data_IF_547874028955
#
_entry.id   IF_547874028955
#
_cell.length_a   1.000
_cell.length_b   1.000
_cell.length_c   1.000
_cell.angle_alpha   90.00
_cell.angle_beta   90.00
_cell.angle_gamma   90.00
#
_symmetry.space_group_name_H-M   'P 1'
#
loop_
_entity.id
_entity.type
_entity.pdbx_description
1 polymer ?
#
# COMPACT_ATOMS: atom_id res chain seq x y z
N UNK A 1 -0.39 28.29 -23.21
CA UNK A 1 -1.05 27.88 -21.84
C UNK A 1 -0.14 28.07 -20.87
N UNK A 2 -0.06 27.72 -19.35
CA UNK A 2 0.53 27.99 -18.32
C UNK A 2 1.11 26.91 -18.59
N UNK A 3 2.54 26.27 -17.82
CA UNK A 3 2.92 25.12 -17.92
C UNK A 3 2.76 24.41 -16.36
N UNK A 4 1.85 23.52 -16.35
CA UNK A 4 1.52 22.63 -15.43
C UNK A 4 2.88 21.70 -14.98
N UNK A 5 3.13 21.85 -13.50
CA UNK A 5 3.71 21.16 -12.80
C UNK A 5 3.37 19.66 -12.04
N UNK A 6 4.58 18.70 -12.49
CA UNK A 6 4.42 17.42 -11.17
C UNK A 6 5.73 17.40 -10.60
N UNK A 7 5.55 17.27 -9.76
CA UNK A 7 6.62 16.79 -8.16
C UNK A 7 6.49 15.44 -8.18
N UNK A 8 7.41 15.00 -7.93
CA UNK A 8 7.94 13.83 -7.39
C UNK A 8 8.98 13.93 -5.77
N UNK A 9 7.78 14.13 -4.77
CA UNK A 9 8.80 13.61 -3.36
C UNK A 9 8.94 12.50 -2.95
N UNK A 10 10.33 12.44 -2.91
CA UNK A 10 11.29 10.89 -2.23
C UNK A 10 12.57 11.52 -1.23
N UNK A 11 12.70 10.33 -0.80
CA UNK A 11 13.84 10.36 -0.08
C UNK A 11 15.20 9.59 -0.68
N UNK A 12 15.42 8.59 0.58
CA UNK A 12 16.39 7.46 -0.21
C UNK A 12 16.14 6.91 -1.95
N UNK A 13 15.31 6.46 -1.90
CA UNK A 13 14.83 6.19 -3.35
C UNK A 13 15.91 7.37 -4.22
N UNK A 14 16.25 6.39 -5.01
CA UNK A 14 17.45 7.53 -6.20
C UNK A 14 17.09 6.92 -7.41
N UNK A 15 17.19 5.44 -8.24
CA UNK A 15 16.93 5.34 -9.79
C UNK A 15 15.34 5.75 -10.27
N UNK A 16 14.48 5.44 -9.64
CA UNK A 16 12.87 5.35 -9.96
C UNK A 16 12.77 6.75 -9.88
N UNK A 17 12.32 8.14 -8.92
CA UNK A 17 12.56 9.39 -9.04
C UNK A 17 12.73 9.93 -9.83
N UNK A 18 13.57 9.86 -10.79
CA UNK A 18 15.28 10.48 -11.47
C UNK A 18 14.27 10.31 -12.62
N UNK A 19 14.53 8.87 -12.64
CA UNK A 19 13.74 8.29 -14.03
C UNK A 19 12.14 8.85 -14.46
N UNK A 20 11.46 8.83 -13.91
CA UNK A 20 10.28 9.10 -13.36
C UNK A 20 10.18 10.81 -14.10
N UNK A 21 11.12 11.41 -13.34
CA UNK A 21 11.07 12.66 -13.76
C UNK A 21 11.48 13.16 -15.35
N UNK A 22 12.45 12.24 -15.63
CA UNK A 22 12.89 12.21 -17.36
C UNK A 22 11.85 11.68 -17.94
N UNK A 23 11.15 10.94 -17.64
CA UNK A 23 10.02 10.09 -18.85
C UNK A 23 8.71 11.40 -18.76
N UNK A 24 8.31 11.66 -17.59
CA UNK A 24 7.25 12.73 -17.66
C UNK A 24 7.99 14.32 -18.56
N UNK A 25 8.91 14.36 -18.57
CA UNK A 25 9.67 15.62 -19.32
C UNK A 25 9.65 15.16 -20.85
N UNK A 26 9.85 13.94 -21.12
CA UNK A 26 10.03 13.08 -22.53
C UNK A 26 8.84 13.11 -22.79
N UNK A 27 7.96 12.64 -22.49
CA UNK A 27 6.24 12.25 -22.40
C UNK A 27 6.03 13.68 -23.04
N UNK A 28 5.67 14.74 -22.23
CA UNK A 28 5.49 16.06 -22.57
C UNK A 28 6.27 16.90 -23.93
N UNK A 29 7.47 16.53 -23.87
CA UNK A 29 8.01 16.97 -25.01
C UNK A 29 7.23 15.88 -26.61
N UNK A 30 7.38 14.72 -26.34
CA UNK A 30 6.67 14.17 -27.58
C UNK A 30 5.09 14.02 -28.15
N UNK A 31 4.57 14.95 -27.03
CA UNK A 31 3.32 14.92 -26.86
C UNK A 31 2.92 16.39 -27.34
N UNK A 32 3.74 17.15 -27.75
CA UNK A 32 3.77 18.70 -27.15
C UNK A 32 2.57 19.76 -25.79
N UNK A 33 2.81 18.78 -25.10
CA UNK A 33 2.46 18.83 -24.00
C UNK A 33 2.73 20.57 -23.35
N UNK A 34 2.01 21.07 -22.43
CA UNK A 34 2.80 22.07 -21.29
C UNK A 34 2.69 21.81 -20.03
N UNK A 35 3.77 20.72 -19.93
CA UNK A 35 3.68 19.76 -18.47
C UNK A 35 5.17 19.57 -18.77
N UNK A 36 5.60 19.95 -16.82
CA UNK A 36 6.94 19.38 -16.80
C UNK A 36 6.80 18.53 -15.31
N UNK A 37 7.76 17.80 -15.05
CA UNK A 37 8.22 16.70 -14.11
C UNK A 37 9.32 17.15 -13.23
N UNK A 38 9.55 17.57 -11.97
CA UNK A 38 10.86 17.58 -11.66
C UNK A 38 10.40 17.14 -9.78
N UNK A 39 12.20 17.15 -9.06
CA UNK A 39 11.38 16.68 -7.72
C UNK A 39 11.14 17.92 -6.94
N UNK A 40 10.11 17.73 -5.73
CA UNK A 40 9.41 18.79 -5.32
C UNK A 40 10.44 19.19 -4.28
N UNK A 41 10.72 20.09 -3.93
CA UNK A 41 11.59 21.31 -3.67
C UNK A 41 11.06 21.99 -1.89
N UNK A 42 10.70 21.59 -0.79
CA UNK A 42 10.22 22.28 0.59
C UNK A 42 11.59 23.08 0.93
N UNK A 43 11.18 24.14 1.38
CA UNK A 43 11.59 25.07 2.17
C UNK A 43 10.98 25.03 3.90
N UNK A 44 9.83 26.02 3.82
CA UNK A 44 9.18 25.58 5.13
C UNK A 44 7.92 25.50 4.86
N UNK A 45 6.77 25.55 5.40
CA UNK A 45 5.29 25.91 5.09
C UNK A 45 4.40 26.69 6.38
N UNK A 46 4.08 27.54 5.02
CA UNK A 46 3.47 28.49 6.02
C UNK A 46 1.73 28.19 6.02
N UNK A 47 0.73 28.73 6.90
CA UNK A 47 -0.93 28.46 6.88
C UNK A 47 -1.32 29.39 5.79
N UNK A 48 -0.61 30.14 5.33
CA UNK A 48 -1.73 30.93 4.29
C UNK A 48 -0.26 30.22 2.38
N UNK A 49 0.23 29.53 2.86
CA UNK A 49 1.58 29.55 1.94
C UNK A 49 0.52 28.47 0.51
N UNK A 50 0.93 29.61 -0.70
CA UNK A 50 0.45 28.76 -1.62
C UNK A 50 1.34 27.63 -2.54
N UNK A 51 0.88 26.91 -3.10
CA UNK A 51 2.04 25.70 -3.64
C UNK A 51 1.79 26.06 -5.20
N UNK A 52 2.92 25.36 -6.37
CA UNK A 52 3.27 25.45 -7.55
C UNK A 52 3.23 24.28 -8.07
N UNK A 53 2.92 23.43 -7.67
CA UNK A 53 2.92 21.90 -7.87
C UNK A 53 0.93 21.92 -8.16
N UNK A 54 1.06 21.06 -9.83
CA UNK A 54 -0.49 20.95 -9.53
C UNK A 54 -0.97 19.69 -9.36
N UNK A 55 0.19 18.35 -9.64
CA UNK A 55 0.49 17.13 -8.94
C UNK A 55 1.47 17.01 -8.33
N UNK A 56 1.43 16.11 -7.16
CA UNK A 56 2.70 15.49 -6.70
C UNK A 56 2.68 13.96 -6.25
N UNK A 57 3.52 12.90 -6.25
CA UNK A 57 3.65 12.02 -6.12
C UNK A 57 4.44 11.67 -4.69
N UNK A 58 3.92 11.01 -3.71
CA UNK A 58 4.76 10.88 -2.86
C UNK A 58 4.89 9.56 -2.51
N UNK A 59 6.50 9.46 -2.59
CA UNK A 59 7.15 7.96 -2.22
C UNK A 59 7.98 7.96 -0.89
N UNK A 60 7.44 8.92 0.21
CA UNK A 60 8.22 8.94 1.14
C UNK A 60 7.77 9.78 2.60
N UNK A 61 6.69 10.01 2.28
CA UNK A 61 5.75 10.95 3.55
C UNK A 61 5.65 9.93 4.76
N UNK A 62 5.33 8.57 4.65
CA UNK A 62 4.90 7.68 5.58
C UNK A 62 6.57 6.94 6.38
N UNK A 63 7.38 7.62 6.12
CA UNK A 63 8.87 7.31 7.02
C UNK A 63 8.91 9.01 7.73
N UNK A 64 8.93 10.13 7.26
CA UNK A 64 8.89 11.58 7.65
C UNK A 64 7.67 12.16 8.13
N UNK A 65 7.31 12.57 8.90
CA UNK A 65 5.96 13.26 9.50
C UNK A 65 5.41 14.20 8.96
N UNK A 66 7.06 15.13 8.78
CA UNK A 66 6.56 17.00 7.77
C UNK A 66 6.25 16.73 6.45
N UNK A 67 6.14 15.41 6.11
CA UNK A 67 6.25 15.42 4.46
C UNK A 67 4.73 15.38 4.22
N UNK A 68 4.21 14.13 5.18
CA UNK A 68 2.84 13.80 5.17
C UNK A 68 2.22 15.33 5.55
N UNK A 69 2.51 16.19 6.73
CA UNK A 69 1.87 17.12 6.43
C UNK A 69 1.79 18.37 5.66
N UNK A 70 3.22 18.77 4.98
CA UNK A 70 3.04 19.00 3.45
C UNK A 70 2.21 19.15 2.68
N UNK A 71 2.18 17.25 2.00
CA UNK A 71 1.23 17.08 1.47
C UNK A 71 -0.23 17.21 2.08
N UNK A 72 -0.87 17.24 3.29
CA UNK A 72 -2.10 17.25 3.23
C UNK A 72 -2.21 19.15 3.44
N UNK A 73 -1.22 19.94 3.37
CA UNK A 73 -1.74 21.32 3.13
C UNK A 73 -1.30 21.98 1.97
N UNK A 74 -0.69 20.95 1.23
CA UNK A 74 -0.47 21.27 -0.48
C UNK A 74 -2.12 20.43 -0.76
N UNK A 75 -2.94 19.45 -0.31
CA UNK A 75 -3.55 19.02 -1.19
C UNK A 75 -5.07 19.80 -0.88
N UNK A 76 -4.78 20.50 0.36
CA UNK A 76 -6.49 21.29 0.87
C UNK A 76 -5.85 22.40 0.08
N UNK A 77 -5.28 22.94 -0.77
CA UNK A 77 -5.27 24.09 -1.75
C UNK A 77 -5.24 23.62 -3.48
N UNK A 78 -5.64 22.45 -3.23
CA UNK A 78 -6.08 21.71 -4.64
C UNK A 78 -5.04 20.98 -5.32
N UNK A 79 -4.19 20.89 -4.75
CA UNK A 79 -3.04 19.93 -5.76
C UNK A 79 -3.29 18.53 -5.52
N UNK A 80 -3.21 18.04 -6.55
CA UNK A 80 -3.85 16.16 -6.37
C UNK A 80 -2.50 15.45 -6.14
N UNK A 81 -2.70 14.99 -5.12
CA UNK A 81 -1.69 13.97 -4.47
C UNK A 81 -1.87 12.72 -4.67
N UNK A 82 -0.89 12.07 -5.17
CA UNK A 82 -0.88 9.82 -5.57
C UNK A 82 0.18 9.54 -4.48
N UNK A 83 -0.47 9.22 -3.54
CA UNK A 83 -1.56 8.15 -3.39
C UNK A 83 -2.41 9.88 -1.88
N UNK A 84 -3.45 9.64 -1.65
CA UNK A 84 -4.27 10.32 -0.67
C UNK A 84 -3.35 10.95 0.44
N UNK A 85 -2.66 11.97 1.01
CA UNK A 85 -2.04 11.55 2.44
C UNK A 85 -3.39 12.04 3.39
N UNK A 86 -4.57 11.96 3.04
CA UNK A 86 -5.57 11.44 4.32
C UNK A 86 -5.92 10.47 4.46
N UNK A 87 -6.21 9.59 3.27
CA UNK A 87 -6.19 8.22 3.32
C UNK A 87 -5.05 7.30 3.86
N UNK A 88 -3.69 7.62 3.28
CA UNK A 88 -2.99 6.66 3.53
C UNK A 88 -2.51 7.22 5.26
N UNK A 89 -2.71 8.30 5.88
CA UNK A 89 -2.93 8.30 7.43
C UNK A 89 -3.55 7.92 8.08
N UNK A 90 -4.87 7.05 7.84
CA UNK A 90 -6.07 6.55 8.27
C UNK A 90 -6.07 4.95 8.16
N UNK A 91 -5.90 4.48 6.96
CA UNK A 91 -5.57 3.24 6.87
C UNK A 91 -4.82 2.11 8.00
N UNK A 92 -5.11 1.21 7.71
CA UNK A 92 -4.21 0.20 8.59
C UNK A 92 -4.82 -1.24 7.88
N UNK A 93 -3.95 -2.34 7.98
CA UNK A 93 -3.96 -3.57 7.60
C UNK A 93 -4.81 -4.64 7.97
N UNK A 94 -5.49 -4.19 9.15
CA UNK A 94 -6.48 -5.10 9.64
C UNK A 94 -8.02 -4.45 9.10
N UNK A 95 -8.43 -3.05 9.04
CA UNK A 95 -9.34 -2.28 8.45
C UNK A 95 -9.23 -2.91 6.84
N UNK A 96 -8.29 -2.74 5.94
CA UNK A 96 -8.10 -2.89 4.65
C UNK A 96 -8.40 -4.18 4.20
N UNK A 97 -8.44 -5.11 5.14
CA UNK A 97 -9.10 -6.48 5.07
C UNK A 97 -10.72 -6.93 5.21
N UNK A 98 -11.28 -5.54 6.01
CA UNK A 98 -12.43 -5.59 6.12
C UNK A 98 -13.24 -5.22 4.57
N UNK A 99 -12.46 -3.88 3.93
CA UNK A 99 -12.50 -4.04 2.35
C UNK A 99 -12.36 -4.74 1.57
N UNK A 100 -11.25 -5.76 1.84
CA UNK A 100 -10.42 -6.78 0.91
C UNK A 100 -12.14 -7.59 0.89
N UNK A 101 -12.66 -8.18 2.18
CA UNK A 101 -13.81 -8.79 1.52
C UNK A 101 -15.12 -8.09 1.40
N UNK A 102 -15.34 -7.00 1.45
CA UNK A 102 -16.62 -6.00 0.63
C UNK A 102 -16.71 -6.10 -0.56
N UNK A 103 -15.04 -6.18 -1.29
CA UNK A 103 -14.80 -6.00 -2.77
C UNK A 103 -14.80 -7.35 -3.28
N UNK A 104 -14.97 -8.31 -2.51
CA UNK A 104 -15.15 -10.21 -3.05
C UNK A 104 -13.64 -10.53 -3.12
N UNK A 105 -12.09 -9.63 -2.96
CA UNK A 105 -11.21 -10.21 -2.67
C UNK A 105 -10.75 -11.29 -1.73
N UNK A 106 -10.47 -12.48 -1.55
CA UNK A 106 -9.85 -13.29 -0.62
C UNK A 106 -8.91 -13.01 0.21
N UNK A 107 -9.22 -13.09 1.53
CA UNK A 107 -7.71 -12.70 2.54
C UNK A 107 -8.32 -13.89 3.62
N UNK A 108 -6.54 -13.96 4.55
CA UNK A 108 -6.99 -14.75 5.04
C UNK A 108 -7.56 -14.65 6.38
N UNK A 109 -8.54 -15.21 7.40
CA UNK A 109 -9.11 -15.34 8.43
C UNK A 109 -8.18 -14.56 9.61
N UNK A 110 -8.30 -13.26 9.97
CA UNK A 110 -8.32 -12.06 11.11
C UNK A 110 -8.40 -11.76 12.06
N UNK A 111 -7.56 -11.58 12.95
CA UNK A 111 -8.11 -10.91 14.50
C UNK A 111 -7.49 -9.87 14.69
N UNK A 112 -7.91 -8.32 15.24
CA UNK A 112 -7.33 -7.58 15.25
C UNK A 112 -7.09 -7.53 16.98
N UNK A 113 -5.57 -8.07 17.34
CA UNK A 113 -5.66 -8.12 19.02
C UNK A 113 -5.38 -6.76 19.63
N UNK A 114 -5.97 -6.74 21.46
CA UNK A 114 -5.63 -6.31 21.99
C UNK A 114 -4.50 -5.47 21.79
N UNK A 115 -3.70 -4.75 23.10
CA UNK A 115 -2.55 -4.55 23.45
C UNK A 115 -2.05 -5.00 24.20
N UNK A 116 -0.60 -5.61 24.40
CA UNK A 116 -0.50 -6.53 25.31
C UNK A 116 -0.06 -5.30 26.83
N UNK A 117 0.45 -3.91 26.70
CA UNK A 117 0.20 -3.09 27.21
C UNK A 117 -0.29 -1.83 27.52
N UNK A 118 -0.52 -1.76 28.45
CA UNK A 118 -1.46 -0.41 28.52
C UNK A 118 -0.49 1.47 27.43
N UNK A 119 -0.71 1.63 26.02
CA UNK A 119 -0.12 2.33 25.29
C UNK A 119 0.00 3.99 26.33
N UNK A 120 0.88 4.61 25.89
CA UNK A 120 1.53 5.54 26.75
C UNK A 120 -0.03 6.74 26.89
N UNK A 121 0.25 7.55 28.04
CA UNK A 121 -1.40 8.19 27.98
C UNK A 121 -2.68 7.79 28.43
N UNK A 122 -2.24 6.46 28.65
CA UNK A 122 -4.01 5.29 28.93
C UNK A 122 -3.71 5.30 30.16
N UNK A 123 -5.01 4.90 30.94
CA UNK A 123 -5.02 4.02 32.47
C UNK A 123 -6.14 3.41 32.02
N UNK A 124 -6.20 2.27 33.42
CA UNK A 124 -6.74 1.26 33.25
C UNK A 124 -8.20 1.53 33.00
N UNK A 125 -8.81 2.57 33.71
CA UNK A 125 -9.94 3.30 33.09
C UNK A 125 -10.26 3.91 31.51
N UNK A 126 -9.34 3.77 30.50
CA UNK A 126 -9.51 4.12 29.61
C UNK A 126 -9.89 2.75 28.70
N UNK A 127 -9.75 1.27 29.31
CA UNK A 127 -9.93 -0.16 28.91
C UNK A 127 -11.81 -0.33 29.50
N UNK A 128 -12.25 0.35 29.98
CA UNK A 128 -13.36 -0.58 30.22
C UNK A 128 -14.20 -0.97 29.65
N UNK A 129 -14.62 -0.37 28.49
CA UNK A 129 -15.07 -1.09 27.05
C UNK A 129 -14.17 -2.61 26.87
N UNK A 130 -13.53 -2.74 26.83
CA UNK A 130 -12.73 -4.42 26.45
C UNK A 130 -13.32 -5.51 27.30
N UNK A 131 -13.91 -6.26 26.84
CA UNK A 131 -14.12 -8.01 27.46
C UNK A 131 -12.68 -8.54 27.46
N UNK A 132 -12.46 -9.67 28.41
CA UNK A 132 -11.57 -10.30 28.31
C UNK A 132 -12.04 -11.26 26.94
N UNK A 133 -10.70 -11.47 26.22
CA UNK A 133 -10.61 -12.13 25.09
C UNK A 133 -10.67 -13.98 24.89
N UNK A 134 -11.53 -13.96 24.40
CA UNK A 134 -11.89 -15.41 24.33
C UNK A 134 -10.91 -16.24 23.40
N UNK A 135 -9.81 -17.26 24.08
CA UNK A 135 -8.46 -17.58 23.37
C UNK A 135 -8.87 -18.33 22.65
N UNK A 136 -9.53 -19.42 23.57
CA UNK A 136 -10.16 -20.34 22.55
C UNK A 136 -11.00 -20.40 21.29
N UNK A 137 -11.56 -19.63 21.39
CA UNK A 137 -12.35 -18.82 20.19
C UNK A 137 -11.44 -17.93 19.44
N UNK A 138 -10.35 -17.52 19.43
CA UNK A 138 -9.76 -16.88 18.62
C UNK A 138 -8.61 -18.24 17.61
N UNK A 139 -7.84 -19.27 18.71
CA UNK A 139 -7.17 -20.16 17.87
C UNK A 139 -7.86 -21.26 17.06
N UNK A 140 -9.33 -21.14 17.45
CA UNK A 140 -10.10 -22.04 16.67
C UNK A 140 -10.50 -21.53 15.36
N UNK A 141 -10.68 -19.94 15.55
CA UNK A 141 -11.07 -19.25 14.35
C UNK A 141 -9.90 -19.32 13.60
N UNK A 142 -8.48 -19.27 14.08
CA UNK A 142 -7.83 -18.50 13.10
C UNK A 142 -6.95 -20.01 12.70
N UNK A 143 -6.68 -21.00 13.24
CA UNK A 143 -5.85 -22.58 13.12
C UNK A 143 -4.45 -22.03 13.34
N UNK A 144 -3.52 -22.57 13.37
CA UNK A 144 -2.13 -22.60 13.29
C UNK A 144 -1.90 -23.12 12.49
N UNK A 145 -0.44 -22.70 11.63
CA UNK A 145 0.24 -21.57 12.41
C UNK A 145 -0.73 -20.32 12.09
N UNK A 146 0.03 -19.41 12.82
CA UNK A 146 -0.45 -18.00 13.14
C UNK A 146 0.30 -16.96 12.58
N UNK A 147 0.46 -16.29 11.21
CA UNK A 147 1.08 -14.64 11.69
C UNK A 147 0.51 -13.65 12.40
N UNK A 148 2.12 -12.74 14.05
CA UNK A 148 1.34 -12.30 14.02
C UNK A 148 1.94 -11.23 13.79
N UNK A 149 1.55 -9.87 13.03
CA UNK A 149 2.24 -8.44 12.22
C UNK A 149 1.34 -7.06 13.14
N UNK A 150 2.16 -5.90 13.07
CA UNK A 150 1.81 -5.08 13.45
C UNK A 150 0.28 -4.60 12.53
N UNK A 151 -0.80 -3.88 13.22
CA UNK A 151 -1.93 -2.94 12.27
C UNK A 151 -0.78 -2.29 11.32
N UNK A 152 -0.42 -1.40 11.84
CA UNK A 152 0.50 0.21 11.67
C UNK A 152 1.57 0.02 10.85
N UNK A 153 2.49 0.24 9.80
CA UNK A 153 3.65 0.13 9.60
C UNK A 153 3.85 -0.42 8.41
N UNK A 154 5.11 -1.11 8.15
CA UNK A 154 5.72 -1.83 7.17
C UNK A 154 6.91 -2.31 7.66
N UNK A 155 7.56 -3.03 6.39
CA UNK A 155 9.21 -3.20 6.73
C UNK A 155 9.36 -4.76 7.51
N UNK A 156 9.01 -5.53 7.58
CA UNK A 156 8.36 -6.67 8.22
C UNK A 156 9.38 -6.89 9.94
N UNK A 157 9.06 -5.67 10.30
CA UNK A 157 9.38 -5.64 11.71
C UNK A 157 7.90 -6.19 12.48
N UNK A 158 8.54 -7.24 13.67
CA UNK A 158 7.60 -7.45 14.67
C UNK A 158 6.60 -8.54 14.11
N UNK A 159 7.38 -8.98 13.38
CA UNK A 159 6.52 -10.21 12.26
C UNK A 159 6.36 -11.45 13.11
N UNK A 160 5.98 -12.42 13.76
CA UNK A 160 6.06 -13.60 13.72
C UNK A 160 5.22 -14.73 13.35
N UNK A 161 5.75 -16.17 12.72
CA UNK A 161 5.07 -16.99 12.91
C UNK A 161 4.88 -17.65 13.94
N UNK A 162 3.59 -18.55 14.32
CA UNK A 162 4.16 -19.31 15.25
C UNK A 162 3.19 -20.20 14.84
N UNK A 163 3.60 -21.09 15.78
CA UNK A 163 2.76 -22.87 15.40
C UNK A 163 1.67 -23.55 16.61
N UNK A 164 2.38 -23.11 17.88
CA UNK A 164 1.17 -23.25 19.05
C UNK A 164 0.94 -22.16 19.91
N UNK A 165 -0.04 -22.17 20.82
CA UNK A 165 -0.71 -21.00 22.04
C UNK A 165 0.38 -20.36 22.98
N UNK A 166 1.72 -21.45 23.13
CA UNK A 166 2.82 -20.97 23.93
C UNK A 166 3.88 -20.27 23.14
N UNK A 167 4.00 -20.36 21.92
CA UNK A 167 4.85 -19.27 20.78
C UNK A 167 3.68 -18.17 20.81
N UNK A 168 2.66 -17.95 20.30
CA UNK A 168 1.80 -17.19 20.27
C UNK A 168 1.53 -16.33 21.40
N UNK A 169 1.67 -16.60 22.85
CA UNK A 169 1.90 -15.90 24.24
C UNK A 169 3.07 -15.36 23.97
N UNK A 170 4.40 -15.93 23.67
CA UNK A 170 5.58 -15.41 24.07
C UNK A 170 6.01 -14.23 22.52
N UNK A 171 4.94 -14.86 21.74
CA UNK A 171 5.34 -13.50 20.36
C UNK A 171 4.48 -12.05 20.99
N UNK A 172 3.24 -12.28 21.38
CA UNK A 172 2.29 -11.56 22.01
C UNK A 172 3.13 -10.91 23.11
N UNK A 173 3.72 -11.14 24.06
CA UNK A 173 4.38 -10.79 25.15
C UNK A 173 5.36 -9.66 25.23
N UNK A 174 6.04 -9.85 23.71
CA UNK A 174 6.91 -8.96 23.09
C UNK A 174 6.29 -7.74 22.24
N UNK A 175 4.81 -7.67 22.13
CA UNK A 175 4.35 -6.71 21.48
C UNK A 175 4.25 -5.56 22.12
N UNK A 176 4.82 -5.40 23.43
CA UNK A 176 4.09 -4.24 24.38
C UNK A 176 3.15 -3.41 23.58
N UNK A 177 2.96 -2.35 23.64
CA UNK A 177 1.94 -0.88 23.30
C UNK A 177 1.62 -1.33 21.89
N UNK A 178 2.38 -2.13 20.67
CA UNK A 178 1.87 -2.54 19.48
C UNK A 178 0.53 -2.51 19.37
N UNK A 179 -0.70 -1.95 17.99
CA UNK A 179 -1.76 -2.77 17.74
C UNK A 179 -1.27 -4.01 16.61
N UNK A 180 -1.30 -4.75 17.27
CA UNK A 180 -1.21 -6.29 16.31
C UNK A 180 -2.43 -6.74 15.86
N UNK A 181 -2.22 -7.59 14.68
CA UNK A 181 -3.46 -8.38 14.01
C UNK A 181 -2.86 -9.69 13.91
N UNK A 182 -3.44 -10.99 13.98
CA UNK A 182 -3.17 -12.13 14.09
C UNK A 182 -3.79 -12.79 12.82
N UNK A 183 -3.23 -13.35 11.90
CA UNK A 183 -3.70 -14.06 11.30
C UNK A 183 -3.76 -15.40 10.60
N UNK A 184 -4.32 -15.83 9.74
CA UNK A 184 -4.37 -17.82 9.64
C UNK A 184 -2.71 -17.51 8.36
N UNK A 185 -2.06 -18.85 8.62
CA UNK A 185 -0.84 -18.76 7.43
C UNK A 185 -1.63 -19.34 6.59
N UNK A 186 -1.61 -19.12 5.18
CA UNK A 186 -1.74 -19.52 3.99
C UNK A 186 -0.29 -20.19 3.60
N UNK A 187 -0.30 -21.82 3.66
CA UNK A 187 0.75 -22.81 2.81
C UNK A 187 -0.06 -22.28 1.28
N UNK A 188 1.15 -21.79 0.38
CA UNK A 188 1.10 -21.81 -0.88
C UNK A 188 1.73 -22.22 -1.68
N UNK A 189 1.39 -22.67 -3.26
CA UNK A 189 1.97 -23.40 -3.99
C UNK A 189 2.82 -21.72 -5.17
N UNK A 190 1.67 -20.98 -5.39
CA UNK A 190 2.27 -19.85 -5.87
C UNK A 190 2.44 -18.94 -5.30
N UNK A 191 3.21 -17.46 -5.49
CA UNK A 191 3.10 -15.92 -4.69
C UNK A 191 2.97 -15.10 -6.11
N UNK A 192 2.56 -14.21 -5.82
CA UNK A 192 2.41 -12.78 -7.02
C UNK A 192 2.73 -11.80 -6.70
N UNK A 193 3.03 -10.70 -7.03
CA UNK A 193 3.30 -9.47 -6.42
C UNK A 193 2.97 -8.53 -7.86
N UNK A 194 1.64 -7.86 -7.58
CA UNK A 194 0.99 -7.15 -8.69
C UNK A 194 1.19 -5.84 -8.05
N UNK A 195 1.75 -4.89 -9.59
CA UNK A 195 1.94 -3.90 -9.46
C UNK A 195 0.73 -3.08 -10.14
N UNK A 196 0.24 -1.87 -9.23
CA UNK A 196 -0.89 -0.95 -9.64
C UNK A 196 -0.50 0.67 -10.05
N UNK A 197 -0.59 0.90 -11.40
CA UNK A 197 -0.47 2.09 -11.79
C UNK A 197 -1.99 2.97 -12.04
N UNK A 198 -2.11 3.98 -11.53
CA UNK A 198 -3.11 4.77 -11.90
C UNK A 198 -4.89 4.01 -11.56
N UNK A 199 -4.92 2.92 -10.44
CA UNK A 199 -5.69 2.22 -10.43
C UNK A 199 -6.01 1.24 -11.83
N UNK A 200 -5.62 1.55 -13.21
CA UNK A 200 -6.08 0.95 -14.15
C UNK A 200 -5.16 -0.35 -14.92
N UNK A 201 -3.95 -0.44 -14.59
CA UNK A 201 -2.93 -1.31 -15.43
C UNK A 201 -2.65 -1.91 -14.11
N UNK A 202 -1.90 -3.02 -14.48
CA UNK A 202 -1.19 -4.47 -13.67
C UNK A 202 -0.33 -4.88 -14.16
N UNK A 203 0.90 -5.16 -13.62
CA UNK A 203 1.93 -5.90 -14.13
C UNK A 203 2.00 -6.62 -12.82
N UNK A 204 1.82 -8.10 -13.44
CA UNK A 204 2.05 -9.27 -11.94
C UNK A 204 3.40 -9.81 -12.29
N UNK A 205 4.25 -10.27 -11.03
CA UNK A 205 5.42 -10.75 -11.20
C UNK A 205 5.15 -12.11 -10.42
N UNK A 206 5.83 -13.41 -10.60
CA UNK A 206 6.05 -14.19 -10.07
C UNK A 206 7.04 -13.55 -8.47
N UNK A 207 6.88 -14.13 -7.28
CA UNK A 207 7.30 -13.49 -6.34
C UNK A 207 7.72 -14.36 -5.32
N UNK A 208 9.17 -14.66 -4.86
CA UNK A 208 9.35 -16.08 -3.66
C UNK A 208 9.66 -15.09 -2.32
N UNK A 209 8.95 -15.01 -1.59
CA UNK A 209 8.82 -14.46 -0.62
C UNK A 209 9.57 -14.94 1.14
N UNK A 210 10.06 -16.02 0.52
CA UNK A 210 10.41 -16.93 1.46
C UNK A 210 11.87 -16.61 1.25
N UNK A 211 12.66 -16.64 0.02
CA UNK A 211 13.81 -16.05 -0.24
C UNK A 211 14.53 -15.08 0.40
N UNK A 212 16.12 -14.93 0.21
CA UNK A 212 16.65 -13.37 0.88
C UNK A 212 15.96 -12.52 -0.36
N UNK A 213 16.26 -11.34 0.29
CA UNK A 213 15.34 -10.05 -0.43
C UNK A 213 16.21 -10.15 -1.33
N UNK A 214 16.97 -10.15 -1.92
CA UNK A 214 17.96 -9.65 -3.36
C UNK A 214 17.83 -10.74 -4.46
N UNK A 215 17.03 -12.19 -4.16
CA UNK A 215 16.81 -13.13 -4.52
C UNK A 215 15.42 -13.62 -5.04
N UNK A 216 14.23 -12.85 -4.58
CA UNK A 216 12.54 -13.16 -4.07
C UNK A 216 12.88 -12.93 -5.77
N UNK A 217 12.73 -12.04 -6.86
CA UNK A 217 12.53 -11.99 -7.62
C UNK A 217 13.08 -12.89 -9.07
N UNK A 218 14.64 -13.01 -9.04
CA UNK A 218 15.46 -14.13 -9.81
C UNK A 218 15.27 -15.72 -9.66
N UNK A 219 14.60 -15.74 -8.22
CA UNK A 219 14.48 -17.53 -7.58
C UNK A 219 13.48 -17.78 -8.65
N UNK A 220 12.30 -16.84 -9.18
CA UNK A 220 11.01 -17.47 -10.05
C UNK A 220 10.67 -16.88 -11.24
N UNK A 221 12.01 -16.21 -12.06
CA UNK A 221 12.20 -15.60 -13.59
C UNK A 221 11.46 -16.34 -13.86
N UNK A 222 11.18 -15.98 -15.03
CA UNK A 222 10.39 -17.22 -16.09
C UNK A 222 9.04 -18.01 -15.91
N UNK A 223 8.87 -17.99 -14.37
CA UNK A 223 7.84 -18.35 -14.26
C UNK A 223 6.55 -18.40 -14.93
N UNK A 224 5.44 -19.03 -15.19
CA UNK A 224 4.60 -18.89 -16.41
C UNK A 224 3.01 -18.14 -14.93
N UNK A 225 2.54 -17.42 -15.39
CA UNK A 225 1.23 -16.93 -14.46
C UNK A 225 -0.04 -17.41 -15.59
N UNK A 226 -0.63 -18.75 -14.97
CA UNK A 226 -1.92 -19.28 -15.78
C UNK A 226 -2.56 -18.09 -15.89
N UNK A 227 -2.97 -18.00 -17.38
CA UNK A 227 -3.96 -17.19 -17.86
C UNK A 227 -5.65 -16.57 -17.23
N UNK A 228 -5.94 -17.57 -15.94
CA UNK A 228 -6.87 -17.66 -15.45
C UNK A 228 -6.78 -16.84 -14.17
N UNK A 229 -5.47 -17.24 -13.14
CA UNK A 229 -4.93 -16.87 -12.31
C UNK A 229 -4.44 -15.33 -12.56
N UNK A 230 -4.05 -15.42 -13.99
CA UNK A 230 -3.84 -13.59 -14.94
C UNK A 230 -5.27 -12.60 -14.63
N UNK A 231 -6.06 -12.97 -15.14
CA UNK A 231 -7.09 -12.14 -14.84
C UNK A 231 -8.06 -12.26 -13.34
N UNK A 232 -7.86 -13.45 -12.41
CA UNK A 232 -8.29 -13.24 -11.13
C UNK A 232 -7.36 -12.40 -10.54
N UNK A 233 -6.09 -12.11 -10.48
CA UNK A 233 -5.14 -11.44 -9.49
C UNK A 233 -5.32 -9.97 -10.11
N UNK A 234 -5.51 -9.89 -11.31
CA UNK A 234 -5.67 -8.42 -11.95
C UNK A 234 -6.46 -7.86 -11.42
N UNK A 235 -7.55 -8.37 -11.49
CA UNK A 235 -9.60 -7.97 -10.83
C UNK A 235 -9.59 -7.80 -9.81
N UNK A 236 -8.62 -8.66 -8.90
CA UNK A 236 -8.48 -8.79 -7.59
C UNK A 236 -8.04 -7.07 -6.75
N UNK A 237 -6.04 -7.33 -7.86
CA UNK A 237 -5.79 -5.99 -7.05
C UNK A 237 -6.10 -4.35 -7.94
N UNK A 238 -7.03 -4.66 -8.67
CA UNK A 238 -7.64 -3.22 -9.13
C UNK A 238 -8.71 -3.04 -8.30
N UNK A 239 -9.19 -3.90 -8.29
CA UNK A 239 -10.55 -3.89 -6.93
C UNK A 239 -10.37 -3.42 -5.75
N UNK A 240 -9.51 -3.80 -4.81
CA UNK A 240 -8.31 -3.37 -3.71
C UNK A 240 -7.98 -1.87 -3.85
N UNK A 241 -7.63 -1.39 -5.21
CA UNK A 241 -7.37 -0.22 -5.29
C UNK A 241 -8.49 0.96 -5.39
N UNK A 242 -8.87 0.44 -6.02
CA UNK A 242 -10.14 0.99 -6.20
C UNK A 242 -10.84 1.57 -5.08
N UNK A 243 -10.96 0.36 -4.14
CA UNK A 243 -11.93 0.28 -2.85
C UNK A 243 -11.00 1.24 -1.83
N UNK A 244 -9.80 1.27 -1.57
CA UNK A 244 -8.82 1.97 -0.82
C UNK A 244 -8.25 2.96 -1.65
N UNK A 245 -8.39 3.19 -2.61
CA UNK A 245 -8.32 4.98 -3.48
C UNK A 245 -6.68 5.01 -3.71
N UNK A 246 -6.07 3.64 -4.13
CA UNK A 246 -4.03 3.69 -4.01
C UNK A 246 -3.98 3.93 -5.56
N UNK A 247 -3.99 4.88 -6.02
CA UNK A 247 -3.32 5.36 -7.55
C UNK A 247 -1.87 4.41 -7.63
N UNK A 248 -1.20 4.33 -6.77
CA UNK A 248 0.03 3.49 -7.00
C UNK A 248 0.27 2.30 -5.82
N UNK A 249 0.50 1.31 -6.35
CA UNK A 249 0.51 0.34 -5.00
C UNK A 249 0.93 -1.41 -5.76
N UNK A 250 1.51 -1.89 -4.79
CA UNK A 250 1.75 -3.55 -4.86
C UNK A 250 0.59 -4.24 -4.00
N UNK A 251 -0.08 -5.14 -4.54
CA UNK A 251 -0.97 -6.15 -3.92
C UNK A 251 -0.20 -8.01 -3.86
N UNK A 252 -0.04 -8.33 -3.11
CA UNK A 252 0.93 -9.79 -3.14
C UNK A 252 -0.17 -10.35 -2.70
N UNK A 253 -0.26 -11.93 -3.73
CA UNK A 253 -1.29 -12.59 -3.38
C UNK A 253 -0.77 -14.38 -3.05
N UNK A 254 -0.89 -14.92 -2.29
CA UNK A 254 -0.82 -15.94 -2.18
C UNK A 254 -1.66 -17.14 -2.51
N UNK A 255 -1.05 -18.40 -2.99
CA UNK A 255 -2.07 -19.30 -3.64
C UNK A 255 -2.04 -20.04 -3.06
N UNK A 256 -3.38 -20.63 -2.57
CA UNK A 256 -3.82 -21.71 -1.92
C UNK A 256 -4.85 -22.27 -2.75
N UNK A 257 -4.81 -23.67 -3.26
CA UNK A 257 -6.00 -24.77 -3.14
C UNK A 257 -6.23 -23.71 -4.57
N UNK A 258 -5.81 -22.95 -5.69
CA UNK A 258 -6.41 -22.28 -6.53
C UNK A 258 -7.39 -21.11 -6.16
N UNK A 259 -7.14 -20.43 -5.12
CA UNK A 259 -7.66 -19.34 -4.65
C UNK A 259 -6.32 -18.20 -4.56
N UNK A 260 -6.22 -16.98 -5.14
CA UNK A 260 -5.36 -16.09 -4.56
C UNK A 260 -5.82 -15.06 -3.29
N UNK A 261 -5.16 -15.38 -1.99
CA UNK A 261 -5.50 -14.86 -0.92
C UNK A 261 -4.38 -13.30 -0.99
N UNK A 262 -4.86 -12.20 -0.86
CA UNK A 262 -4.61 -10.75 -0.64
C UNK A 262 -3.99 -11.04 0.99
N UNK A 263 -2.43 -11.04 1.11
CA UNK A 263 -1.32 -11.33 1.92
C UNK A 263 -0.99 -10.03 2.55
N UNK A 264 -0.74 -8.94 1.32
CA UNK A 264 0.06 -7.64 1.88
C UNK A 264 -0.04 -6.90 0.30
N UNK A 265 -1.63 -5.56 0.95
CA UNK A 265 -1.75 -4.89 -0.10
C UNK A 265 -1.54 -3.33 0.39
N UNK A 266 -0.87 -2.78 1.49
CA UNK A 266 -1.18 -1.71 1.95
C UNK A 266 -0.14 -0.99 1.66
N UNK A 267 0.90 -1.24 0.42
CA UNK A 267 2.50 -0.64 -0.36
C UNK A 267 2.52 0.50 -1.21
N UNK A 268 2.05 1.24 -0.62
CA UNK A 268 1.26 2.96 -0.90
C UNK A 268 2.57 3.32 -2.14
N UNK A 269 4.25 3.00 -1.01
CA UNK A 269 5.38 3.50 -1.86
C UNK A 269 6.33 2.26 -2.18
N UNK A 270 5.63 1.57 -3.03
CA UNK A 270 6.47 0.16 -2.98
C UNK A 270 8.03 0.20 -3.58
N UNK A 271 9.24 -0.98 -3.47
CA UNK A 271 10.63 -0.39 -3.79
C UNK A 271 10.58 -0.67 -4.96
N UNK A 272 11.10 0.20 -6.41
CA UNK A 272 10.74 0.60 -7.41
C UNK A 272 12.23 0.63 -7.87
N UNK A 273 13.58 0.48 -6.82
CA UNK A 273 14.57 0.67 -7.34
C UNK A 273 14.82 -0.84 -8.88
N UNK A 274 16.22 -0.03 -9.24
CA UNK A 274 16.02 -0.64 -10.80
C UNK A 274 17.04 -2.02 -10.45
N UNK A 275 17.92 -2.10 -9.94
CA UNK A 275 18.76 -3.42 -8.96
C UNK A 275 17.74 -3.96 -8.52
N UNK A 276 16.48 -3.69 -7.48
CA UNK A 276 15.30 -4.45 -7.10
C UNK A 276 14.57 -5.26 -8.32
N UNK A 277 13.68 -4.89 -8.47
CA UNK A 277 12.91 -4.98 -9.55
C UNK A 277 13.14 -5.51 -11.10
N UNK A 278 14.18 -5.38 -11.57
CA UNK A 278 14.85 -5.74 -12.53
C UNK A 278 14.64 -4.75 -13.91
N UNK A 279 14.68 -4.96 -14.77
CA UNK A 279 15.31 -3.92 -16.10
C UNK A 279 13.42 -3.37 -16.51
N UNK A 280 12.65 -4.97 -16.99
CA UNK A 280 11.40 -4.99 -17.37
C UNK A 280 10.68 -3.72 -16.83
N UNK A 281 10.49 -4.58 -15.16
CA UNK A 281 9.18 -3.87 -14.25
C UNK A 281 9.46 -2.36 -13.99
N UNK A 282 11.35 -2.22 -14.01
CA UNK A 282 11.61 -0.73 -13.67
C UNK A 282 10.86 0.48 -14.81
N UNK A 283 10.99 -0.30 -16.29
CA UNK A 283 10.87 0.38 -17.72
C UNK A 283 9.39 0.67 -17.68
N UNK A 284 8.67 -0.57 -16.99
CA UNK A 284 6.68 -0.62 -16.92
C UNK A 284 6.77 0.21 -16.04
N UNK A 285 7.05 0.61 -14.63
CA UNK A 285 6.78 1.12 -13.77
C UNK A 285 6.63 2.57 -13.93
N UNK A 286 7.80 3.38 -14.58
CA UNK A 286 8.19 4.50 -14.64
C UNK A 286 7.55 4.95 -15.69
N UNK A 287 7.22 4.01 -17.13
CA UNK A 287 6.39 4.69 -18.36
C UNK A 287 4.29 4.41 -17.84
N UNK A 288 4.11 3.83 -17.28
CA UNK A 288 2.70 3.59 -16.87
C UNK A 288 2.40 5.07 -15.83
N UNK A 289 3.37 5.28 -14.38
CA UNK A 289 3.33 6.24 -13.43
C UNK A 289 3.25 7.29 -14.40
N UNK A 290 3.91 7.95 -15.52
CA UNK A 290 4.41 9.19 -16.45
C UNK A 290 3.20 9.32 -16.89
N UNK A 291 2.61 8.16 -17.82
CA UNK A 291 1.24 8.57 -18.32
C UNK A 291 0.26 8.91 -17.57
N UNK A 292 0.13 8.25 -16.43
CA UNK A 292 -1.33 8.48 -15.18
C UNK A 292 -0.90 9.93 -15.03
N UNK A 293 0.68 10.29 -14.60
CA UNK A 293 0.51 11.95 -14.02
C UNK A 293 0.46 13.02 -14.74
N UNK A 294 0.55 12.62 -15.73
CA UNK A 294 0.33 13.82 -17.29
C UNK A 294 -0.95 13.53 -17.36
N UNK A 295 -1.78 12.76 -17.53
CA UNK A 295 -2.97 12.50 -17.62
C UNK A 295 -3.90 13.10 -16.40
N UNK A 296 -3.43 12.70 -15.04
CA UNK A 296 -3.86 13.51 -13.90
C UNK A 296 -3.77 15.09 -14.34
N UNK A 297 -2.57 15.41 -14.50
CA UNK A 297 -2.05 17.01 -14.66
C UNK A 297 -3.06 17.68 -15.18
N UNK A 298 -3.31 17.11 -16.58
CA UNK A 298 -4.28 17.19 -17.59
C UNK A 298 -5.65 17.29 -17.35
N UNK A 299 -6.17 16.19 -16.24
CA UNK A 299 -7.36 15.93 -16.09
C UNK A 299 -7.77 15.99 -14.65
N UNK A 300 -7.39 16.58 -13.82
CA UNK A 300 -7.77 16.77 -12.48
C UNK A 300 -9.22 16.22 -11.75
N UNK A 301 -8.96 15.41 -10.57
CA UNK A 301 -9.72 14.53 -10.47
C UNK A 301 -10.71 14.85 -9.28
N UNK A 302 -12.05 14.65 -9.57
CA UNK A 302 -12.77 15.02 -8.12
C UNK A 302 -11.78 14.80 -6.87
N UNK A 303 -11.89 15.70 -5.64
CA UNK A 303 -11.44 15.10 -4.23
C UNK A 303 -12.44 13.95 -3.95
N UNK A 304 -11.07 12.65 -3.81
CA UNK A 304 -11.69 11.75 -3.31
C UNK A 304 -10.99 11.28 -1.81
N UNK A 305 -11.41 11.10 -0.79
CA UNK A 305 -10.92 11.35 0.64
C UNK A 305 -10.79 10.21 1.45
N UNK A 306 -10.79 8.78 0.70
CA UNK A 306 -10.69 7.87 1.51
C UNK A 306 -10.98 6.41 0.20
N UNK A 307 -11.44 6.78 -1.06
CA UNK A 307 -11.50 5.50 -2.00
C UNK A 307 -12.56 5.28 -1.99
N UNK A 308 -13.07 4.17 -2.58
CA UNK A 308 -14.59 4.04 -2.72
C UNK A 308 -14.84 2.79 -1.82
N UNK A 309 -14.68 2.39 -0.90
CA UNK A 309 -15.01 1.34 0.41
C UNK A 309 -16.41 1.84 1.21
N UNK A 310 -16.54 2.81 1.38
CA UNK A 310 -18.12 3.45 2.02
C UNK A 310 -18.90 3.09 1.16
N UNK A 311 -19.05 2.71 -0.30
CA UNK A 311 -19.41 2.16 -1.61
C UNK A 311 -19.92 1.04 -0.97
N UNK A 312 -18.73 0.32 -1.38
CA UNK A 312 -18.35 -1.25 -1.27
C UNK A 312 -19.20 -1.89 -0.05
N UNK A 313 -18.95 -1.20 1.07
CA UNK A 313 -19.56 -1.59 2.54
C UNK A 313 -21.15 -0.82 2.26
N UNK A 314 -21.67 -0.50 1.53
CA UNK A 314 -23.38 0.20 1.57
C UNK A 314 -23.38 1.39 2.47
N UNK A 315 -22.70 2.09 2.43
CA UNK A 315 -22.48 3.12 3.39
C UNK A 315 -22.91 4.86 3.10
N UNK A 316 -23.18 4.69 1.86
CA UNK A 316 -23.25 5.75 1.04
C UNK A 316 -24.62 5.85 0.56
N UNK A 317 -25.38 6.97 1.12
CA UNK A 317 -26.75 7.38 0.84
C UNK A 317 -27.42 7.07 -0.11
N UNK A 318 -28.35 6.32 -0.50
CA UNK A 318 -28.95 6.39 -1.52
C UNK A 318 -29.68 7.44 -2.25
#
# INVERSE_FOLDING_TARGET
MSVKTIGVLFGMEDTFPWALCHEINELARRRGLAVKGEPVQIGHVSQEQAFTYDVILDRISHEVPFYRTFLKCAAARGVQIVNSPFWWSADDKFFDNVVARAVGVAVPRTVLLPHKEHPPNTTEKSFRNMGLVDWDEVFRYLGFPIFMKPAYGGGWKDVYKVHSREEFFEAYDKTHTLTMMAQEAIEFTDYYRCWVAGRRKVKIIPYAPKEPHESRYSAVAGQVVPDDMALRVTKDALALCDALGYDMNTVEFAVRDGVPYAIDFMNCAPDADLNSVGEETFRWIVAEMAEFLVERVLHPQPWEPTGTWPKALGLMPR
#
